data_IF_992105468538
#
_entry.id   IF_992105468538
#
_cell.length_a   1.000
_cell.length_b   1.000
_cell.length_c   1.000
_cell.angle_alpha   90.00
_cell.angle_beta   90.00
_cell.angle_gamma   90.00
#
_symmetry.space_group_name_H-M   'P 1'
#
loop_
_entity.id
_entity.type
_entity.pdbx_description
1 polymer ?
#
# COMPACT_ATOMS: atom_id res chain seq x y z
N UNK A 1 51.89 1.71 -1.66
CA UNK A 1 50.66 2.25 -3.05
C UNK A 1 50.47 1.74 -3.90
N UNK A 2 51.60 2.12 -4.37
CA UNK A 2 51.70 1.82 -6.12
C UNK A 2 51.59 0.65 -6.61
N UNK A 3 52.23 -0.62 -5.71
CA UNK A 3 52.28 -1.62 -5.70
C UNK A 3 50.78 -2.45 -5.56
N UNK A 4 49.68 -2.65 -5.28
CA UNK A 4 48.70 -2.62 -5.00
C UNK A 4 47.42 -2.29 -5.73
N UNK A 5 47.79 -0.89 -6.14
CA UNK A 5 47.08 -0.65 -7.43
C UNK A 5 47.49 -1.31 -9.03
N UNK A 6 48.48 -1.89 -8.58
CA UNK A 6 49.30 -2.42 -10.52
C UNK A 6 48.55 -3.63 -9.94
N UNK A 7 48.50 -4.65 -9.03
CA UNK A 7 47.47 -5.69 -9.00
C UNK A 7 45.88 -6.29 -8.91
N UNK A 8 45.62 -4.90 -8.78
CA UNK A 8 44.08 -4.41 -8.80
C UNK A 8 43.55 -4.32 -10.45
N UNK A 9 44.55 -4.16 -10.99
CA UNK A 9 44.67 -3.32 -12.53
C UNK A 9 45.13 -4.11 -13.36
N UNK A 10 45.82 -5.50 -13.04
CA UNK A 10 46.36 -6.83 -13.89
C UNK A 10 45.11 -7.16 -13.61
N UNK A 11 44.69 -7.47 -12.26
CA UNK A 11 43.19 -8.67 -12.24
C UNK A 11 41.95 -8.27 -12.71
N UNK A 12 41.71 -6.95 -13.48
CA UNK A 12 40.83 -6.39 -14.07
C UNK A 12 40.90 -6.65 -15.36
N UNK A 13 41.99 -6.53 -15.60
CA UNK A 13 42.35 -7.02 -17.36
C UNK A 13 42.75 -8.53 -18.05
N UNK A 14 42.47 -9.54 -17.07
CA UNK A 14 42.34 -10.92 -17.04
C UNK A 14 40.93 -11.10 -16.97
N UNK A 15 40.02 -10.59 -17.21
CA UNK A 15 38.45 -11.22 -17.33
C UNK A 15 37.81 -10.98 -18.84
N UNK A 16 37.74 -11.89 -19.19
CA UNK A 16 37.42 -11.54 -20.54
C UNK A 16 36.11 -10.35 -20.53
N UNK A 17 35.88 -9.62 -21.95
CA UNK A 17 34.63 -8.87 -21.79
C UNK A 17 33.59 -9.41 -21.90
N UNK A 18 33.55 -10.70 -22.76
CA UNK A 18 32.05 -11.38 -22.24
C UNK A 18 31.65 -12.07 -20.94
N UNK A 19 32.75 -12.53 -19.97
CA UNK A 19 32.35 -12.91 -18.58
C UNK A 19 31.86 -11.64 -18.03
N UNK A 20 32.31 -10.39 -17.96
CA UNK A 20 32.05 -9.21 -17.46
C UNK A 20 30.69 -8.59 -17.84
N UNK A 21 30.40 -8.99 -19.11
CA UNK A 21 29.00 -8.53 -19.43
C UNK A 21 28.09 -10.07 -18.98
N UNK A 22 28.53 -11.07 -19.22
CA UNK A 22 27.57 -12.05 -18.41
C UNK A 22 27.37 -11.95 -16.78
N UNK A 23 28.52 -11.24 -16.10
CA UNK A 23 28.33 -10.97 -14.91
C UNK A 23 26.73 -10.07 -14.39
N UNK A 24 27.65 -8.95 -15.39
CA UNK A 24 26.53 -7.85 -15.10
C UNK A 24 25.64 -8.09 -15.19
N UNK A 25 24.81 -8.98 -16.44
CA UNK A 25 22.99 -9.72 -17.21
C UNK A 25 22.89 -10.64 -15.59
N UNK A 26 24.27 -11.63 -15.12
CA UNK A 26 23.52 -12.15 -13.85
C UNK A 26 22.78 -11.17 -12.51
N UNK A 27 23.68 -10.16 -12.31
CA UNK A 27 23.35 -9.54 -11.71
C UNK A 27 21.87 -8.83 -11.30
N UNK A 28 21.62 -7.98 -12.74
CA UNK A 28 20.80 -7.34 -13.11
C UNK A 28 19.63 -8.28 -12.86
N UNK A 29 19.42 -9.47 -13.49
CA UNK A 29 18.45 -10.63 -13.36
C UNK A 29 18.25 -11.04 -12.04
N UNK A 30 19.32 -11.29 -11.12
CA UNK A 30 18.94 -11.55 -9.56
C UNK A 30 18.51 -10.25 -8.94
N UNK A 31 18.83 -8.63 -9.46
CA UNK A 31 17.95 -7.76 -8.26
C UNK A 31 16.52 -7.95 -9.01
N UNK A 32 16.22 -8.09 -10.14
CA UNK A 32 14.90 -8.37 -10.89
C UNK A 32 14.11 -9.08 -10.11
N UNK A 33 14.31 -10.61 -9.99
CA UNK A 33 13.76 -11.39 -9.47
C UNK A 33 13.88 -11.30 -8.05
N UNK A 34 14.70 -10.71 -7.38
CA UNK A 34 14.63 -10.29 -5.67
C UNK A 34 13.27 -8.76 -5.80
N UNK A 35 13.24 -8.05 -6.63
CA UNK A 35 12.02 -7.26 -6.78
C UNK A 35 10.88 -7.59 -7.33
N UNK A 36 10.71 -8.48 -7.92
CA UNK A 36 9.78 -9.34 -8.25
C UNK A 36 9.16 -10.22 -7.00
N UNK A 37 10.12 -10.36 -6.62
CA UNK A 37 9.99 -11.92 -5.34
C UNK A 37 9.02 -10.83 -4.27
N UNK A 38 9.65 -9.83 -3.91
CA UNK A 38 9.03 -9.07 -2.49
C UNK A 38 7.92 -8.34 -3.15
N UNK A 39 7.57 -8.00 -4.26
CA UNK A 39 6.56 -7.55 -4.73
C UNK A 39 4.80 -8.60 -4.77
N UNK A 40 5.43 -9.89 -4.82
CA UNK A 40 4.21 -10.77 -5.00
C UNK A 40 4.08 -11.14 -3.57
N UNK A 41 5.24 -11.10 -2.37
CA UNK A 41 5.03 -11.25 -1.06
C UNK A 41 4.20 -10.17 -0.82
N UNK A 42 4.46 -8.80 -1.00
CA UNK A 42 3.51 -7.70 -0.60
C UNK A 42 2.18 -7.91 -0.82
N UNK A 43 1.69 -8.07 -2.13
CA UNK A 43 0.69 -8.46 -2.83
C UNK A 43 -0.07 -9.08 -2.17
N UNK A 44 0.43 -11.07 -1.96
CA UNK A 44 -0.08 -11.89 -1.04
C UNK A 44 -0.38 -11.40 0.21
N UNK A 45 0.55 -10.92 0.68
CA UNK A 45 0.08 -10.03 2.59
C UNK A 45 -1.32 -8.97 2.16
N UNK A 46 -1.37 -8.18 1.47
CA UNK A 46 -2.34 -7.25 1.32
C UNK A 46 -3.55 -7.83 0.86
N UNK A 47 -3.60 -8.96 0.03
CA UNK A 47 -4.90 -9.95 -0.39
C UNK A 47 -5.56 -11.08 0.95
N UNK A 48 -4.28 -11.55 2.15
CA UNK A 48 -4.89 -11.54 3.22
C UNK A 48 -5.09 -10.86 3.89
N UNK A 49 -4.64 -9.62 4.05
CA UNK A 49 -5.51 -8.28 5.11
C UNK A 49 -6.57 -7.71 4.72
N UNK A 50 -6.64 -7.83 3.57
CA UNK A 50 -8.11 -7.43 2.83
C UNK A 50 -9.65 -8.54 3.32
N UNK A 51 -9.18 -9.73 3.00
CA UNK A 51 -9.97 -10.90 3.55
C UNK A 51 -10.18 -10.70 5.00
N UNK A 52 -8.93 -10.43 5.46
CA UNK A 52 -9.09 -10.26 7.19
C UNK A 52 -10.06 -9.02 7.75
N UNK A 53 -9.75 -7.85 7.16
CA UNK A 53 -10.62 -6.65 7.23
C UNK A 53 -12.38 -6.51 6.81
N UNK A 54 -12.42 -7.41 5.53
CA UNK A 54 -13.57 -7.95 5.05
C UNK A 54 -14.25 -8.80 5.88
N UNK A 55 -13.70 -9.64 6.65
CA UNK A 55 -14.65 -10.95 7.48
C UNK A 55 -14.52 -10.00 8.88
N UNK A 56 -13.86 -9.11 9.65
CA UNK A 56 -13.90 -8.30 10.98
C UNK A 56 -15.09 -7.76 10.63
N UNK A 57 -15.09 -6.59 9.52
CA UNK A 57 -16.44 -5.67 9.06
C UNK A 57 -17.83 -6.44 8.68
N UNK A 58 -17.36 -7.63 8.33
CA UNK A 58 -18.73 -8.68 8.14
C UNK A 58 -19.43 -9.21 9.48
N UNK A 59 -18.52 -9.13 10.59
CA UNK A 59 -18.67 -9.58 12.00
C UNK A 59 -18.92 -8.40 13.02
N UNK A 60 -19.08 -7.08 12.31
CA UNK A 60 -19.25 -5.80 13.11
C UNK A 60 -18.07 -5.29 13.76
N UNK A 61 -16.90 -6.24 13.58
CA UNK A 61 -15.41 -5.67 14.41
C UNK A 61 -15.27 -4.63 13.73
N UNK A 62 -15.67 -3.69 13.57
CA UNK A 62 -14.90 -2.42 12.92
C UNK A 62 -13.68 -2.07 13.41
N UNK A 63 -13.32 -2.13 14.28
CA UNK A 63 -11.68 -1.86 14.93
C UNK A 63 -11.03 -2.36 14.31
N UNK A 64 -11.34 -3.73 14.77
CA UNK A 64 -10.36 -5.06 13.41
C UNK A 64 -9.97 -4.48 12.07
N UNK A 65 -11.11 -4.52 11.47
CA UNK A 65 -11.34 -4.13 10.03
C UNK A 65 -10.63 -2.63 10.13
N UNK A 66 -10.51 -1.50 10.30
CA UNK A 66 -10.12 -0.44 10.50
C UNK A 66 -8.01 -0.91 10.54
N UNK A 67 -7.61 -1.76 11.61
CA UNK A 67 -6.41 -1.95 12.09
C UNK A 67 -5.94 -2.44 10.50
N UNK A 68 -6.78 -3.29 10.07
CA UNK A 68 -6.43 -4.53 8.61
C UNK A 68 -6.37 -3.71 7.72
N UNK A 69 -7.10 -3.03 7.41
CA UNK A 69 -7.46 -1.95 6.27
C UNK A 69 -5.90 -0.39 6.26
N UNK A 70 -5.72 -0.06 7.58
CA UNK A 70 -4.58 0.41 7.72
C UNK A 70 -3.45 -0.10 7.27
N UNK A 71 -3.10 -1.44 7.44
CA UNK A 71 -1.91 -1.52 7.44
C UNK A 71 -1.85 -1.93 5.73
N UNK A 72 -2.80 -2.45 4.55
CA UNK A 72 -2.61 -2.17 3.78
C UNK A 72 -2.39 -1.29 3.36
N UNK A 73 -3.10 0.46 3.85
CA UNK A 73 -2.49 1.46 3.17
C UNK A 73 -1.03 1.93 3.76
N UNK A 74 -0.73 1.41 4.84
CA UNK A 74 0.72 1.47 5.20
C UNK A 74 1.65 1.59 3.47
N UNK A 75 1.22 0.38 2.70
CA UNK A 75 2.10 -0.45 1.75
C UNK A 75 1.84 0.10 0.25
N UNK A 76 0.58 0.29 0.66
CA UNK A 76 -0.22 0.95 -0.49
C UNK A 76 -1.13 2.21 -0.31
N UNK A 77 -0.48 3.66 -0.24
CA UNK A 77 -1.20 4.65 0.43
C UNK A 77 -2.60 4.74 -0.30
N UNK A 78 -2.63 4.69 -2.12
CA UNK A 78 -3.57 5.11 -2.90
C UNK A 78 -4.54 3.81 -3.02
N UNK A 79 -5.19 2.44 -1.90
CA UNK A 79 -5.71 1.59 -2.68
C UNK A 79 -7.09 2.32 -2.14
N UNK A 80 -7.73 2.13 -3.12
CA UNK A 80 -9.21 2.76 -3.03
C UNK A 80 -9.87 2.23 -2.69
N UNK A 81 -9.88 0.27 -2.10
CA UNK A 81 -10.99 -0.16 -1.58
C UNK A 81 -10.37 -0.09 -0.27
N UNK A 82 -9.72 -0.64 0.31
CA UNK A 82 -8.85 -0.49 1.74
C UNK A 82 -9.48 1.22 1.88
N UNK A 83 -9.25 2.32 1.51
CA UNK A 83 -9.55 3.63 2.06
C UNK A 83 -11.06 3.55 1.90
N UNK A 84 -12.14 3.06 1.25
CA UNK A 84 -13.27 2.92 1.19
C UNK A 84 -14.09 2.06 2.35
N UNK A 85 -13.31 0.97 2.43
CA UNK A 85 -13.55 -0.19 3.44
C UNK A 85 -13.62 0.55 5.04
N UNK A 86 -12.43 1.20 4.93
CA UNK A 86 -11.83 2.01 6.44
C UNK A 86 -12.49 2.68 6.75
N UNK A 87 -13.42 3.94 5.54
CA UNK A 87 -14.40 5.07 5.75
C UNK A 87 -15.25 4.53 6.37
N UNK A 88 -15.58 3.45 5.90
CA UNK A 88 -17.31 2.50 6.04
C UNK A 88 -16.86 2.43 7.87
N UNK A 89 -15.48 1.80 8.09
CA UNK A 89 -15.49 1.22 9.19
C UNK A 89 -15.55 2.08 10.58
N UNK A 90 -14.85 3.17 9.81
CA UNK A 90 -14.94 4.64 10.61
C UNK A 90 -16.37 4.92 11.21
N UNK A 91 -17.31 5.29 9.54
CA UNK A 91 -18.45 5.68 10.00
C UNK A 91 -20.10 4.82 11.02
N UNK A 92 -19.22 3.48 11.00
CA UNK A 92 -19.71 2.83 11.60
C UNK A 92 -19.53 2.73 13.47
N UNK A 93 -18.33 3.85 13.58
CA UNK A 93 -17.78 3.80 14.95
C UNK A 93 -18.09 5.35 15.46
N UNK A 94 -19.01 6.03 14.32
CA UNK A 94 -19.25 7.47 14.19
C UNK A 94 -18.45 8.57 14.44
N UNK A 95 -16.82 8.25 13.83
CA UNK A 95 -15.67 8.98 13.14
C UNK A 95 -15.77 9.26 11.94
N UNK A 96 -16.43 10.16 11.56
CA UNK A 96 -17.18 10.64 10.94
C UNK A 96 -16.31 11.87 10.23
N UNK A 97 -15.59 12.08 11.03
CA UNK A 97 -14.40 12.78 10.37
C UNK A 97 -13.75 12.47 9.75
N UNK A 98 -12.60 11.02 10.49
CA UNK A 98 -11.75 10.37 10.06
C UNK A 98 -12.30 9.47 8.69
N UNK A 99 -13.70 9.06 8.26
CA UNK A 99 -14.39 8.22 7.23
C UNK A 99 -14.45 9.53 6.33
N UNK A 100 -14.63 10.58 6.23
CA UNK A 100 -14.80 11.95 5.46
C UNK A 100 -13.30 12.28 4.93
N UNK A 101 -12.62 11.79 5.69
CA UNK A 101 -11.20 12.10 5.20
C UNK A 101 -10.68 10.87 3.96
N UNK A 102 -10.92 9.67 4.65
CA UNK A 102 -10.75 8.37 3.59
C UNK A 102 -11.53 8.62 2.55
N UNK A 103 -13.30 8.64 2.54
CA UNK A 103 -13.59 8.65 1.28
C UNK A 103 -13.17 9.76 0.12
N UNK A 104 -12.91 11.03 0.82
CA UNK A 104 -12.28 11.91 0.15
C UNK A 104 -11.25 11.76 -0.71
N UNK A 105 -9.26 10.68 -0.01
CA UNK A 105 -8.77 10.56 -0.65
C UNK A 105 -9.22 9.15 -1.79
N UNK A 106 -10.46 8.77 -1.37
CA UNK A 106 -10.67 7.19 -2.61
C UNK A 106 -11.30 8.12 -3.19
N UNK A 107 -11.98 9.36 -3.25
CA UNK A 107 -12.59 9.90 -4.67
C UNK A 107 -11.53 10.59 -5.17
N UNK A 108 -10.34 11.11 -4.86
CA UNK A 108 -9.35 11.57 -5.71
C UNK A 108 -8.76 10.57 -6.48
N UNK A 109 -8.29 8.62 -6.05
CA UNK A 109 -8.43 7.79 -6.88
C UNK A 109 -8.83 7.44 -7.92
N UNK A 110 -10.46 7.51 -7.14
CA UNK A 110 -11.38 7.08 -8.29
C UNK A 110 -12.32 7.65 -8.11
N UNK A 111 -12.95 8.66 -9.31
CA UNK A 111 -13.87 9.96 -8.74
C UNK A 111 -15.09 9.38 -9.61
N UNK A 112 -15.36 8.30 -10.36
CA UNK A 112 -16.04 8.19 -11.25
C UNK A 112 -17.25 6.88 -10.06
N UNK A 113 -16.48 6.66 -8.74
CA UNK A 113 -17.08 5.87 -8.39
C UNK A 113 -18.67 6.74 -7.26
N UNK A 114 -19.22 6.55 -7.43
CA UNK A 114 -20.48 7.48 -6.91
C UNK A 114 -20.40 7.06 -5.14
N UNK A 115 -20.33 5.88 -4.76
CA UNK A 115 -20.42 4.85 -3.54
C UNK A 115 -20.16 5.90 -2.44
N UNK A 116 -18.51 6.17 -2.82
CA UNK A 116 -17.69 6.85 -2.15
C UNK A 116 -18.49 8.59 -2.03
N UNK A 117 -18.73 9.05 -2.81
CA UNK A 117 -19.60 10.23 -2.62
C UNK A 117 -20.88 10.81 -1.96
N UNK A 118 -21.49 9.11 -1.97
CA UNK A 118 -23.11 9.03 -0.98
C UNK A 118 -22.25 8.84 -0.07
N UNK A 119 -21.37 8.15 0.48
CA UNK A 119 -21.01 7.79 1.82
C UNK A 119 -20.37 8.75 2.65
N UNK A 120 -19.56 9.58 1.92
CA UNK A 120 -19.08 10.75 2.06
C UNK A 120 -20.33 11.66 2.82
N UNK A 121 -21.33 11.91 1.63
CA UNK A 121 -22.21 13.27 2.13
C UNK A 121 -23.02 12.61 3.41
N UNK A 122 -23.32 11.33 3.60
CA UNK A 122 -24.34 10.74 4.80
C UNK A 122 -23.37 11.16 5.88
N UNK A 123 -22.03 11.16 6.16
CA UNK A 123 -21.03 11.32 6.97
C UNK A 123 -20.73 12.65 7.25
N UNK A 124 -20.66 13.63 6.33
CA UNK A 124 -20.92 15.05 6.88
C UNK A 124 -22.17 15.77 7.29
N UNK A 125 -23.31 14.64 7.07
CA UNK A 125 -24.82 15.21 7.62
C UNK A 125 -24.75 14.55 8.77
N UNK A 126 -24.23 13.59 9.20
CA UNK A 126 -24.31 13.38 10.53
C UNK A 126 -23.14 13.95 11.33
N UNK A 127 -22.28 14.22 10.84
CA UNK A 127 -21.31 15.36 11.75
C UNK A 127 -22.35 16.67 11.94
N UNK A 128 -23.22 17.31 11.38
CA UNK A 128 -24.03 18.17 11.32
C UNK A 128 -24.73 18.06 12.32
N UNK A 129 -25.01 16.77 12.64
CA UNK A 129 -26.48 16.68 13.42
C UNK A 129 -25.90 16.87 14.30
N UNK A 130 -24.47 15.91 15.12
CA UNK A 130 -23.68 15.98 16.08
C UNK A 130 -23.64 16.89 16.60
N UNK A 131 -23.17 18.04 15.50
CA UNK A 131 -22.50 19.64 16.27
C UNK A 131 -23.88 20.56 16.36
N UNK A 132 -24.72 20.19 15.78
CA UNK A 132 -26.18 21.10 15.96
C UNK A 132 -26.67 20.87 16.92
N UNK A 133 -27.26 19.54 17.28
CA UNK A 133 -26.96 19.05 18.83
C UNK A 133 -26.51 19.95 20.20
N UNK A 134 -25.36 20.09 19.75
CA UNK A 134 -24.91 20.59 21.13
C UNK A 134 -25.18 22.75 20.99
#
# INVERSE_FOLDING_TARGET
MKKQLLIIAASLSLIPVGNLFAQQNQTFIKNTETVIAKNISHNNHNESLMESGDKKYSSKDYRGAITDYSKILLNNPNDYYALFQRALSKSYLNDHEGAIQDYTRAIQINPEKASAFYNRGLSKDKLKDFYGAI
#
